data_IF_563554246943
#
_entry.id   IF_563554246943
#
_cell.length_a   1.000
_cell.length_b   1.000
_cell.length_c   1.000
_cell.angle_alpha   90.00
_cell.angle_beta   90.00
_cell.angle_gamma   90.00
#
_symmetry.space_group_name_H-M   'P 1'
#
loop_
_entity.id
_entity.type
_entity.pdbx_description
1 polymer ?
#
# COMPACT_ATOMS: atom_id res chain seq x y z
N UNK A 1 5.97 22.51 -13.00
CA UNK A 1 6.22 23.62 -11.51
C UNK A 1 6.17 22.94 -9.86
N UNK A 2 6.75 23.40 -9.50
CA UNK A 2 6.86 22.90 -7.95
C UNK A 2 5.51 22.99 -7.20
N UNK A 3 4.60 24.16 -7.99
CA UNK A 3 2.99 24.24 -7.70
C UNK A 3 2.13 22.94 -8.23
N UNK A 4 2.42 22.19 -8.77
CA UNK A 4 1.58 21.21 -9.58
C UNK A 4 2.11 19.83 -8.64
N UNK A 5 2.75 20.17 -7.84
CA UNK A 5 3.01 18.31 -6.89
C UNK A 5 1.53 18.66 -5.66
N UNK A 6 0.85 17.27 -5.74
CA UNK A 6 0.10 16.63 -4.96
C UNK A 6 0.59 17.03 -3.98
N UNK A 7 -0.08 18.09 -2.33
CA UNK A 7 0.01 18.34 -1.13
C UNK A 7 -1.13 17.53 -0.54
N UNK A 8 -0.53 16.87 0.75
CA UNK A 8 -1.13 16.53 2.07
C UNK A 8 -0.93 17.55 3.58
N UNK A 9 -1.25 17.78 3.61
CA UNK A 9 -1.59 19.08 5.01
C UNK A 9 -1.30 17.88 6.11
N UNK A 10 0.14 17.87 6.97
CA UNK A 10 -0.04 17.25 8.05
C UNK A 10 -0.05 17.73 9.62
N UNK A 11 -0.96 18.06 10.39
CA UNK A 11 -1.06 18.53 11.84
C UNK A 11 -0.48 17.82 12.74
N UNK A 12 0.45 18.03 13.10
CA UNK A 12 1.42 18.24 14.00
C UNK A 12 0.57 18.44 15.68
N UNK A 13 -0.57 17.28 16.25
CA UNK A 13 -1.06 17.94 17.14
C UNK A 13 -0.03 17.34 18.65
N UNK A 14 -0.73 17.51 19.80
CA UNK A 14 -0.58 16.69 21.40
C UNK A 14 -1.61 15.14 21.19
N UNK A 15 -0.41 14.54 22.22
CA UNK A 15 -0.80 13.23 22.39
C UNK A 15 -2.29 12.95 23.15
N UNK A 16 -2.77 13.98 23.93
CA UNK A 16 -4.23 13.73 24.21
C UNK A 16 -4.92 15.15 22.92
N UNK A 17 -4.55 15.02 22.13
CA UNK A 17 -5.08 16.36 21.13
C UNK A 17 -6.34 15.11 20.35
N UNK A 18 -6.58 15.79 19.47
CA UNK A 18 -7.51 15.20 18.54
C UNK A 18 -7.35 14.17 17.28
N UNK A 19 -7.70 13.23 16.53
CA UNK A 19 -7.20 12.28 16.08
C UNK A 19 -7.48 13.32 14.30
N UNK A 20 -8.76 14.09 14.67
CA UNK A 20 -8.40 14.37 13.41
C UNK A 20 -8.02 15.84 13.16
N UNK A 21 -7.64 16.37 11.75
CA UNK A 21 -7.14 17.60 11.84
C UNK A 21 -7.47 19.07 12.13
N UNK A 22 -7.77 19.55 12.21
CA UNK A 22 -7.87 20.95 13.01
C UNK A 22 -8.98 21.35 11.82
N UNK A 23 -10.33 21.86 12.15
CA UNK A 23 -11.27 22.35 11.28
C UNK A 23 -10.68 23.24 10.31
N UNK A 24 -10.31 24.33 10.57
CA UNK A 24 -9.36 25.39 9.51
C UNK A 24 -8.68 25.01 8.94
N UNK A 25 -7.58 24.16 8.97
CA UNK A 25 -6.68 23.50 8.59
C UNK A 25 -7.40 23.07 7.62
N UNK A 26 -8.56 21.73 8.10
CA UNK A 26 -8.99 20.72 6.96
C UNK A 26 -9.73 21.83 6.04
N UNK A 27 -11.10 22.50 6.42
CA UNK A 27 -10.96 23.93 5.08
C UNK A 27 -10.16 24.80 4.37
N UNK A 28 -8.61 24.91 4.50
CA UNK A 28 -7.83 25.06 4.21
C UNK A 28 -7.58 24.30 3.32
N UNK A 29 -7.50 22.96 3.58
CA UNK A 29 -6.85 21.70 2.72
C UNK A 29 -7.22 21.21 1.37
N UNK A 30 -8.89 21.79 1.93
CA UNK A 30 -10.27 21.13 1.04
C UNK A 30 -10.33 22.50 -0.57
N UNK A 31 -10.06 23.52 0.11
CA UNK A 31 -10.02 24.71 -0.39
C UNK A 31 -8.87 24.73 -1.60
N UNK A 32 -7.73 24.38 -1.34
CA UNK A 32 -6.95 23.77 -1.88
C UNK A 32 -6.90 22.86 -2.76
N UNK A 33 -7.88 21.88 -2.93
CA UNK A 33 -7.73 20.59 -3.59
C UNK A 33 -6.82 19.67 -2.89
N UNK A 34 -6.20 19.71 -1.51
CA UNK A 34 -5.42 18.73 -0.73
C UNK A 34 -5.80 18.12 0.38
N UNK A 35 -5.55 16.66 0.93
CA UNK A 35 -6.21 16.10 1.82
C UNK A 35 -5.43 16.84 3.27
N UNK A 36 -5.84 16.50 4.88
CA UNK A 36 -5.45 16.61 5.89
C UNK A 36 -5.48 15.46 6.53
N UNK A 37 -4.29 15.28 7.68
CA UNK A 37 -4.56 14.73 8.43
C UNK A 37 -3.77 15.05 9.85
N UNK A 38 -4.04 14.35 11.27
CA UNK A 38 -3.31 14.69 12.24
C UNK A 38 -2.60 13.57 13.36
N UNK A 39 -1.36 14.58 12.84
CA UNK A 39 -0.77 13.24 14.33
C UNK A 39 -0.12 13.49 15.16
N UNK A 40 0.07 12.89 16.03
CA UNK A 40 0.90 13.22 17.11
C UNK A 40 2.51 12.88 16.83
N UNK A 41 3.45 13.54 16.47
CA UNK A 41 4.49 13.29 16.13
C UNK A 41 5.49 13.41 17.16
N UNK A 42 4.87 13.47 18.68
CA UNK A 42 5.68 12.87 20.18
C UNK A 42 5.35 11.40 20.28
N UNK A 43 3.72 11.50 20.34
CA UNK A 43 3.34 9.81 20.38
C UNK A 43 4.08 9.06 19.87
N UNK A 44 3.57 9.09 18.23
CA UNK A 44 4.53 8.21 17.15
C UNK A 44 5.84 7.78 17.69
N UNK A 45 6.54 8.63 17.97
CA UNK A 45 8.25 8.76 18.64
C UNK A 45 8.53 7.60 19.76
N UNK A 46 7.75 7.75 20.69
CA UNK A 46 7.58 7.15 21.49
C UNK A 46 7.10 5.71 21.63
N UNK A 47 6.57 5.70 20.78
CA UNK A 47 5.61 4.09 20.54
C UNK A 47 6.65 3.25 19.07
N UNK A 48 7.38 3.85 18.62
CA UNK A 48 8.58 3.62 17.77
C UNK A 48 9.82 3.02 18.52
N UNK A 49 9.93 3.27 19.72
CA UNK A 49 10.56 2.58 20.93
C UNK A 49 10.02 1.79 21.49
N UNK A 50 8.99 1.56 21.44
CA UNK A 50 8.60 0.39 22.08
C UNK A 50 8.31 -1.01 21.22
N UNK A 51 7.97 -2.20 21.64
CA UNK A 51 8.26 -3.33 21.33
C UNK A 51 6.38 -3.26 20.20
N UNK A 52 6.40 -4.09 19.81
CA UNK A 52 4.67 -4.36 19.17
C UNK A 52 3.78 -4.48 20.37
N UNK A 53 4.11 -5.08 21.33
CA UNK A 53 2.72 -5.11 22.50
C UNK A 53 3.14 -4.61 23.39
N UNK A 54 3.84 -3.55 23.79
CA UNK A 54 3.76 -2.44 24.43
C UNK A 54 3.37 -1.54 23.71
N UNK A 55 3.52 -0.74 22.41
CA UNK A 55 3.04 -0.11 20.97
C UNK A 55 1.66 -0.67 21.54
N UNK A 56 1.18 -0.94 21.20
CA UNK A 56 0.12 -1.96 20.79
C UNK A 56 -1.12 -1.52 22.67
N UNK A 57 -0.54 -2.00 23.23
CA UNK A 57 -1.06 -1.33 24.87
C UNK A 57 -1.48 -0.16 25.08
N UNK A 58 -0.19 0.85 24.68
CA UNK A 58 0.15 1.80 24.86
C UNK A 58 -1.28 3.20 23.97
N UNK A 59 -1.55 2.32 22.65
CA UNK A 59 -2.38 2.80 22.01
C UNK A 59 -3.96 3.18 22.50
N UNK A 60 -3.80 1.22 22.82
CA UNK A 60 -5.44 1.36 23.51
C UNK A 60 -5.87 2.18 24.89
N UNK A 61 -4.66 2.59 25.70
CA UNK A 61 -4.68 3.02 26.82
C UNK A 61 -5.10 4.66 26.58
N UNK A 62 -4.19 5.06 25.16
CA UNK A 62 -4.77 6.46 24.84
C UNK A 62 -6.31 6.69 24.17
N UNK A 63 -6.44 5.61 23.62
CA UNK A 63 -7.78 5.86 22.76
C UNK A 63 -7.07 5.73 21.39
N UNK A 64 -6.13 5.73 20.65
CA UNK A 64 -5.40 6.25 19.90
C UNK A 64 -5.43 5.72 19.04
N UNK A 65 -6.38 4.84 18.71
CA UNK A 65 -6.67 3.82 17.75
C UNK A 65 -5.70 3.20 16.65
N UNK A 66 -6.08 3.69 15.44
CA UNK A 66 -4.50 3.09 14.58
C UNK A 66 -3.03 4.34 14.32
N UNK A 67 -2.22 3.10 14.72
CA UNK A 67 -0.95 4.68 14.15
C UNK A 67 -1.34 5.34 13.08
N UNK A 68 -1.07 7.13 13.90
CA UNK A 68 -0.73 8.17 12.94
C UNK A 68 0.26 8.09 11.28
N UNK A 69 1.54 7.27 11.95
CA UNK A 69 2.16 6.92 11.25
C UNK A 69 1.55 6.34 9.78
N UNK A 70 0.65 5.07 10.33
CA UNK A 70 0.03 4.13 9.33
C UNK A 70 -0.90 4.79 8.24
N UNK A 71 -1.70 5.61 9.05
CA UNK A 71 -2.60 6.75 8.25
C UNK A 71 -1.54 7.91 7.56
N UNK A 72 -0.51 8.00 7.88
CA UNK A 72 0.34 8.97 6.87
C UNK A 72 0.55 8.66 5.84
N UNK A 73 1.49 6.87 5.80
CA UNK A 73 1.90 6.67 4.80
C UNK A 73 0.64 6.23 3.77
N UNK A 74 -0.53 5.53 4.33
CA UNK A 74 -1.91 5.65 3.26
C UNK A 74 -2.13 6.55 3.04
N UNK A 75 -2.33 7.94 3.08
CA UNK A 75 -2.49 9.06 2.72
C UNK A 75 -1.51 9.33 1.58
N UNK A 76 -0.21 9.60 1.62
CA UNK A 76 0.76 9.31 0.58
C UNK A 76 0.60 8.45 -0.26
N UNK A 77 0.41 7.30 -0.44
CA UNK A 77 0.38 6.49 -0.85
C UNK A 77 -0.86 6.56 -1.79
N UNK A 78 -2.09 7.04 -1.47
CA UNK A 78 -3.51 7.49 -2.10
C UNK A 78 -2.65 9.05 -2.88
N UNK A 79 -2.55 9.62 -2.28
CA UNK A 79 -1.85 10.89 -2.95
C UNK A 79 -0.74 10.98 -4.22
N UNK A 80 0.08 10.05 -4.24
CA UNK A 80 1.37 9.73 -5.28
C UNK A 80 -0.21 8.39 -6.13
N UNK A 81 -1.21 8.43 -5.75
CA UNK A 81 -1.63 7.34 -7.00
C UNK A 81 -1.43 5.99 -7.08
N UNK A 82 -0.73 5.66 -5.81
CA UNK A 82 0.25 4.46 -5.52
C UNK A 82 -1.26 3.50 -5.34
N UNK A 83 -0.01 1.64 -5.95
CA UNK A 83 -1.12 0.57 -5.32
C UNK A 83 -0.11 -0.34 -4.40
N UNK A 84 -0.41 -1.00 -4.08
CA UNK A 84 1.00 -2.15 -4.04
C UNK A 84 0.27 -3.76 -4.50
N UNK A 85 1.55 -4.18 -5.19
CA UNK A 85 0.81 -6.12 -5.70
C UNK A 85 1.78 -6.65 -5.31
N UNK A 86 1.97 -7.79 -5.05
CA UNK A 86 2.67 -8.92 -4.52
C UNK A 86 3.56 -9.44 -5.76
N UNK A 87 4.54 -10.26 -4.68
CA UNK A 87 5.21 -11.39 -5.84
C UNK A 87 5.35 -12.03 -4.86
N UNK A 88 5.09 -13.70 -4.83
CA UNK A 88 5.14 -14.50 -4.13
C UNK A 88 5.49 -15.79 -4.80
N UNK A 89 6.64 -16.69 -4.36
CA UNK A 89 6.95 -17.90 -5.08
C UNK A 89 7.15 -19.16 -4.49
N UNK A 90 6.87 -20.31 -4.46
CA UNK A 90 6.99 -21.46 -3.44
C UNK A 90 8.48 -21.36 -2.81
N UNK A 91 9.47 -20.82 -3.87
CA UNK A 91 10.59 -20.88 -3.64
C UNK A 91 11.28 -19.52 -2.80
N UNK A 92 10.35 -18.48 -2.40
CA UNK A 92 10.96 -17.27 -2.59
C UNK A 92 10.00 -16.84 -1.74
N UNK A 93 10.56 -15.72 -0.88
CA UNK A 93 9.88 -15.31 0.33
C UNK A 93 8.99 -13.94 -0.92
N UNK A 94 7.65 -13.85 0.11
CA UNK A 94 6.49 -13.01 -0.63
C UNK A 94 6.79 -11.23 -0.22
N UNK A 95 7.13 -10.82 -0.89
CA UNK A 95 7.26 -9.34 -1.57
C UNK A 95 6.55 -8.47 -2.23
N UNK A 96 6.36 -6.98 -1.34
CA UNK A 96 5.59 -6.36 -2.00
C UNK A 96 6.06 -4.94 -3.27
N UNK A 97 5.63 -4.46 -3.74
CA UNK A 97 5.76 -3.57 -4.53
C UNK A 97 4.86 -2.90 -5.17
N UNK A 98 5.36 -1.69 -4.60
CA UNK A 98 4.22 -0.02 -5.17
C UNK A 98 4.71 0.50 -6.73
N UNK A 99 3.96 0.26 -6.87
CA UNK A 99 3.73 0.92 -8.76
C UNK A 99 2.40 1.91 -8.65
N UNK A 100 2.07 2.84 -9.62
CA UNK A 100 1.28 3.65 -9.88
C UNK A 100 -0.04 2.84 -10.39
N UNK A 101 -1.30 3.21 -9.86
CA UNK A 101 -2.43 2.76 -10.31
C UNK A 101 -2.47 3.00 -12.26
N UNK A 102 -3.24 1.84 -12.18
CA UNK A 102 -3.29 1.32 -13.84
C UNK A 102 -1.65 1.06 -14.35
N UNK A 103 -0.69 0.72 -13.76
CA UNK A 103 0.57 0.08 -14.68
C UNK A 103 0.14 -1.29 -14.50
N UNK A 104 0.60 -1.61 -16.08
CA UNK A 104 0.06 -2.76 -16.51
C UNK A 104 1.08 -3.84 -16.19
N UNK A 105 0.81 -5.17 -16.24
CA UNK A 105 1.29 -6.20 -15.87
C UNK A 105 2.67 -6.38 -16.64
N UNK A 106 2.75 -5.90 -17.62
CA UNK A 106 4.06 -5.58 -18.48
C UNK A 106 5.07 -4.56 -17.82
N UNK A 107 4.24 -3.38 -17.41
CA UNK A 107 4.84 -2.62 -16.27
C UNK A 107 5.65 -3.16 -14.69
N UNK A 108 4.89 -3.80 -14.19
CA UNK A 108 4.96 -4.24 -13.21
C UNK A 108 5.70 -5.96 -12.86
N UNK A 109 6.10 -6.47 -14.21
CA UNK A 109 7.39 -7.09 -14.55
C UNK A 109 8.11 -6.54 -14.08
N UNK A 110 8.20 -5.20 -14.81
CA UNK A 110 9.74 -4.50 -15.11
C UNK A 110 10.30 -3.76 -13.50
N UNK A 111 9.60 -3.63 -13.00
CA UNK A 111 9.53 -2.97 -11.10
C UNK A 111 10.25 -4.61 -10.77
N UNK A 112 9.59 -5.81 -10.48
CA UNK A 112 10.72 -6.60 -10.00
C UNK A 112 11.92 -6.91 -11.16
N UNK A 113 12.11 -7.29 -12.42
CA UNK A 113 13.35 -6.72 -12.74
C UNK A 113 13.39 -6.37 -14.03
N UNK A 114 14.13 -6.03 -15.08
CA UNK A 114 14.28 -5.62 -16.19
C UNK A 114 14.16 -6.56 -17.48
N UNK A 115 15.42 -8.19 -17.15
CA UNK A 115 14.82 -9.03 -18.28
C UNK A 115 13.57 -9.81 -18.24
N UNK A 116 12.62 -10.12 -16.73
CA UNK A 116 11.24 -10.57 -16.75
C UNK A 116 10.70 -9.74 -17.66
N UNK A 117 10.56 -8.09 -17.59
CA UNK A 117 9.64 -7.58 -18.83
C UNK A 117 10.07 -7.30 -19.97
N UNK A 118 11.30 -7.91 -20.42
CA UNK A 118 11.78 -7.92 -21.93
C UNK A 118 11.08 -9.40 -22.19
N UNK A 119 11.37 -10.53 -21.28
CA UNK A 119 11.14 -11.52 -21.59
C UNK A 119 9.19 -11.64 -21.66
N UNK A 120 8.37 -10.82 -20.99
CA UNK A 120 7.43 -11.15 -20.12
C UNK A 120 6.46 -12.24 -21.87
N UNK A 121 5.72 -13.23 -21.00
CA UNK A 121 4.91 -14.28 -21.80
C UNK A 121 3.51 -13.58 -21.35
N UNK A 122 3.53 -13.75 -20.26
CA UNK A 122 1.90 -13.74 -19.45
C UNK A 122 2.40 -13.78 -17.92
N UNK A 123 1.02 -13.46 -17.21
CA UNK A 123 1.31 -13.47 -15.83
C UNK A 123 0.02 -14.09 -15.21
N UNK A 124 0.11 -15.28 -14.26
CA UNK A 124 -0.49 -15.16 -13.49
C UNK A 124 -1.01 -14.98 -12.27
N UNK A 125 -2.59 -14.41 -12.24
CA UNK A 125 -3.13 -12.89 -10.87
C UNK A 125 -4.15 -13.86 -10.86
N UNK A 126 -3.64 -13.09 -9.20
CA UNK A 126 -4.82 -13.66 -8.20
C UNK A 126 -4.63 -12.64 -6.52
N UNK A 127 -6.35 -12.48 -6.26
CA UNK A 127 -5.88 -11.43 -5.21
C UNK A 127 -4.96 -11.97 -3.92
N UNK A 128 -4.49 -11.68 -3.15
CA UNK A 128 -3.92 -11.95 -1.91
C UNK A 128 -5.11 -12.43 -0.52
N UNK A 129 -6.23 -11.98 -0.60
CA UNK A 129 -6.91 -12.24 0.17
C UNK A 129 -7.49 -14.23 -0.21
N UNK A 130 -8.03 -14.37 -1.85
CA UNK A 130 -8.69 -15.29 -2.03
C UNK A 130 -7.27 -16.18 -1.99
N UNK A 131 -5.98 -15.76 -2.51
CA UNK A 131 -5.01 -17.08 -2.50
C UNK A 131 -4.76 -17.30 -0.75
N UNK A 132 -4.79 -16.77 0.05
CA UNK A 132 -5.33 -17.13 1.49
C UNK A 132 -5.80 -18.21 2.12
N UNK A 133 -6.92 -17.38 1.59
CA UNK A 133 -8.87 -18.11 1.36
C UNK A 133 -8.41 -19.35 0.64
N UNK A 134 -7.78 -19.26 -0.70
CA UNK A 134 -7.03 -19.88 -1.16
C UNK A 134 -6.25 -21.72 -0.59
N UNK A 135 -5.79 -21.54 0.72
CA UNK A 135 -4.56 -22.28 1.36
C UNK A 135 -3.37 -21.93 0.00
N UNK A 136 -2.96 -21.52 -0.93
CA UNK A 136 -2.00 -21.29 -1.67
C UNK A 136 -2.70 -21.62 -3.24
N UNK A 137 -1.56 -21.55 -3.99
CA UNK A 137 -1.61 -21.53 -5.17
C UNK A 137 -2.47 -22.90 -5.97
N UNK A 138 -2.66 -24.08 -5.60
CA UNK A 138 -3.09 -25.26 -5.78
C UNK A 138 -4.51 -25.03 -5.52
N UNK A 139 -5.06 -24.80 -4.39
CA UNK A 139 -6.84 -24.38 -4.11
C UNK A 139 -6.98 -23.13 -4.40
N UNK A 140 -6.06 -22.39 -5.11
CA UNK A 140 -6.54 -20.95 -5.99
C UNK A 140 -7.29 -21.17 -7.16
N UNK A 141 -6.06 -22.57 -7.89
CA UNK A 141 -6.54 -22.96 -9.29
C UNK A 141 -7.74 -23.78 -9.59
N UNK A 142 -7.60 -25.03 -8.21
CA UNK A 142 -9.38 -25.52 -8.16
C UNK A 142 -10.15 -24.42 -7.91
N UNK A 143 -10.65 -23.78 -7.29
CA UNK A 143 -11.25 -22.36 -7.24
C UNK A 143 -11.53 -21.54 -7.88
N UNK A 144 -10.58 -21.74 -9.21
CA UNK A 144 -10.64 -20.74 -10.51
C UNK A 144 -10.50 -19.24 -10.27
N UNK A 145 -10.22 -18.94 -9.17
CA UNK A 145 -9.54 -17.60 -8.38
C UNK A 145 -7.90 -16.80 -9.34
N UNK A 146 -7.34 -18.04 -9.55
CA UNK A 146 -6.34 -17.60 -10.29
C UNK A 146 -6.51 -17.62 -12.02
N UNK A 147 -6.29 -16.04 -12.62
CA UNK A 147 -6.10 -15.88 -13.67
C UNK A 147 -4.88 -15.32 -14.93
N UNK A 148 -4.64 -15.65 -15.47
CA UNK A 148 -3.79 -15.78 -16.61
C UNK A 148 -4.15 -14.79 -17.44
N UNK A 149 -3.26 -13.29 -17.42
CA UNK A 149 -3.34 -12.17 -17.62
C UNK A 149 -2.64 -12.07 -18.92
N UNK A 150 -2.72 -10.75 -19.94
CA UNK A 150 -1.59 -10.64 -20.94
C UNK A 150 -0.98 -9.08 -20.30
N UNK A 151 -0.09 -8.81 -21.28
CA UNK A 151 1.17 -7.94 -21.07
C UNK A 151 -0.03 -6.17 -20.98
N UNK A 152 -0.60 -6.52 -21.13
CA UNK A 152 -2.19 -4.95 -21.12
C UNK A 152 -2.99 -5.00 -19.70
N UNK A 153 -3.21 -6.18 -19.49
CA UNK A 153 -3.40 -6.30 -17.60
C UNK A 153 -3.67 -5.15 -16.62
N UNK A 154 -3.89 -4.06 -16.42
CA UNK A 154 -3.83 -3.21 -15.51
C UNK A 154 -3.67 -4.09 -13.95
N UNK A 155 -3.15 -4.14 -13.24
CA UNK A 155 -2.89 -4.40 -12.18
C UNK A 155 -3.78 -3.67 -11.17
N UNK A 156 -4.26 -4.68 -10.04
CA UNK A 156 -4.86 -3.65 -8.80
C UNK A 156 -4.25 -4.21 -7.63
N UNK A 157 -4.77 -3.22 -6.88
CA UNK A 157 -4.13 -3.31 -5.48
C UNK A 157 -4.59 -4.53 -4.73
N UNK A 158 -3.48 -5.24 -3.66
CA UNK A 158 -3.34 -6.24 -3.99
C UNK A 158 -2.84 -8.16 -4.52
N UNK A 159 -3.07 -7.58 -6.00
CA UNK A 159 -2.89 -8.22 -6.75
C UNK A 159 -1.40 -8.68 -6.71
N UNK A 160 -1.43 -10.96 -6.78
CA UNK A 160 -0.48 -11.64 -6.48
C UNK A 160 0.12 -11.74 -7.85
N UNK A 161 1.10 -11.86 -7.77
CA UNK A 161 1.44 -11.89 -9.76
C UNK A 161 2.43 -12.29 -9.61
N UNK A 162 2.57 -13.61 -10.24
CA UNK A 162 3.77 -14.55 -11.43
C UNK A 162 3.69 -14.52 -12.51
N UNK A 163 4.96 -13.70 -12.96
CA UNK A 163 5.45 -13.53 -14.48
C UNK A 163 5.47 -15.03 -14.85
N UNK A 164 4.99 -15.40 -15.97
CA UNK A 164 5.66 -16.41 -16.84
C UNK A 164 6.74 -15.49 -17.80
N UNK A 165 7.95 -15.97 -18.32
CA UNK A 165 9.27 -15.44 -18.83
C UNK A 165 10.14 -16.14 -19.58
N UNK A 166 10.26 -15.45 -21.24
CA UNK A 166 11.68 -16.58 -22.19
C UNK A 166 12.67 -15.42 -21.79
N UNK A 167 13.53 -16.02 -21.18
CA UNK A 167 15.16 -15.41 -21.63
C UNK A 167 15.65 -14.67 -22.80
#
# INVERSE_FOLDING_TARGET
>A
PLTAKPVLYVANVREDGPVEPPPELAARASGAGAGALAVSARLEAELAELDAAEAAAMRAELDAGESGLARLVRAAFELLELISFFTADQAREARAHAIKRGTTAWGAAGKVHSDIQRGFVRAEVVAWDALVAAGGYAGARERATLRLEGRDYAVRDGDVLTVRFTP
#
